data_IF_766116748850
#
_entry.id   IF_766116748850
#
_cell.length_a   1.000
_cell.length_b   1.000
_cell.length_c   1.000
_cell.angle_alpha   90.00
_cell.angle_beta   90.00
_cell.angle_gamma   90.00
#
_symmetry.space_group_name_H-M   'P 1'
#
loop_
_entity.id
_entity.type
_entity.pdbx_description
1 polymer ?
#
# COMPACT_ATOMS: atom_id res chain seq x y z
N UNK A 1 2.12 30.03 -7.42
CA UNK A 1 3.16 29.62 -8.32
C UNK A 1 2.99 29.06 -9.43
N UNK A 2 2.38 29.75 -10.53
CA UNK A 2 1.37 28.97 -11.60
C UNK A 2 2.20 27.78 -12.62
N UNK A 3 3.48 27.14 -12.18
CA UNK A 3 3.83 26.54 -13.40
C UNK A 3 5.00 25.44 -12.77
N UNK A 4 4.01 24.09 -12.18
CA UNK A 4 5.09 23.21 -11.77
C UNK A 4 5.49 22.20 -12.53
N UNK A 5 5.62 23.06 -13.99
CA UNK A 5 6.29 22.19 -15.04
C UNK A 5 5.61 20.71 -15.30
N UNK A 6 3.91 20.90 -14.78
CA UNK A 6 3.87 19.51 -15.55
C UNK A 6 4.04 18.67 -14.68
N UNK A 7 4.63 18.59 -13.88
CA UNK A 7 5.05 17.68 -12.28
C UNK A 7 3.34 17.76 -11.47
N UNK A 8 3.33 16.35 -11.02
CA UNK A 8 2.06 15.81 -10.37
C UNK A 8 2.07 16.45 -8.92
N UNK A 9 3.11 16.31 -8.42
CA UNK A 9 3.48 16.83 -7.31
C UNK A 9 5.02 17.89 -7.12
N UNK A 10 5.95 17.56 -7.28
CA UNK A 10 7.01 18.76 -6.72
C UNK A 10 7.87 18.77 -8.42
N UNK A 11 8.17 19.85 -8.83
CA UNK A 11 8.82 20.57 -10.01
C UNK A 11 10.48 20.82 -9.28
N UNK A 12 11.48 20.17 -9.63
CA UNK A 12 12.73 20.59 -9.23
C UNK A 12 13.65 21.13 -10.62
N UNK A 13 13.85 22.22 -10.68
CA UNK A 13 15.20 22.94 -11.35
C UNK A 13 16.54 22.54 -11.41
N UNK A 14 17.12 22.39 -12.57
CA UNK A 14 18.35 22.17 -12.60
C UNK A 14 18.97 22.72 -13.91
N UNK A 15 20.42 23.31 -13.85
CA UNK A 15 20.49 23.93 -14.65
C UNK A 15 19.95 23.32 -16.23
N UNK A 16 19.89 24.33 -16.87
CA UNK A 16 19.16 23.97 -18.61
C UNK A 16 18.22 23.08 -18.77
N UNK A 17 17.31 22.79 -17.52
CA UNK A 17 16.45 21.71 -17.27
C UNK A 17 15.71 21.91 -16.29
N UNK A 18 14.72 21.07 -16.27
CA UNK A 18 13.58 20.79 -15.08
C UNK A 18 13.21 19.07 -14.70
N UNK A 19 12.68 18.77 -13.45
CA UNK A 19 13.06 17.18 -13.59
C UNK A 19 11.58 17.49 -12.31
N UNK A 20 10.47 16.32 -12.09
CA UNK A 20 9.79 16.03 -11.67
C UNK A 20 9.85 14.88 -10.57
N UNK A 21 9.70 15.42 -9.29
CA UNK A 21 10.15 14.17 -8.06
C UNK A 21 8.78 14.14 -7.54
N UNK A 22 8.84 13.11 -6.53
CA UNK A 22 7.65 12.80 -5.93
C UNK A 22 7.83 12.89 -4.30
N UNK A 23 6.58 13.09 -3.49
CA UNK A 23 6.63 12.68 -1.97
C UNK A 23 6.76 11.41 -1.26
N UNK A 24 7.49 11.38 0.03
CA UNK A 24 7.40 10.16 0.07
C UNK A 24 6.05 9.33 -0.04
N UNK A 25 6.61 8.34 0.16
CA UNK A 25 5.38 7.49 -0.26
C UNK A 25 4.81 6.84 -1.88
N UNK A 26 5.29 8.03 -2.80
CA UNK A 26 5.12 7.97 -4.56
C UNK A 26 6.50 7.98 -5.00
N UNK A 27 6.40 6.99 -6.36
CA UNK A 27 7.13 6.91 -6.96
C UNK A 27 6.84 7.72 -8.55
N UNK A 28 7.78 8.33 -9.57
CA UNK A 28 7.51 8.59 -10.35
C UNK A 28 7.63 7.38 -11.65
N UNK A 29 6.33 7.81 -12.63
CA UNK A 29 5.85 6.87 -13.15
C UNK A 29 7.08 7.36 -14.06
N UNK A 30 8.10 6.02 -15.04
CA UNK A 30 8.64 6.30 -15.65
C UNK A 30 9.24 5.10 -16.46
N UNK A 31 7.79 4.25 -16.33
CA UNK A 31 8.42 3.14 -17.31
C UNK A 31 6.36 2.39 -17.48
N UNK A 32 6.06 1.61 -18.04
CA UNK A 32 5.13 1.03 -18.05
C UNK A 32 4.85 0.14 -16.82
N UNK A 33 4.76 0.61 -15.77
CA UNK A 33 5.04 -0.22 -14.58
C UNK A 33 6.00 0.62 -13.71
N UNK A 34 5.59 0.93 -12.28
CA UNK A 34 6.30 1.18 -11.29
C UNK A 34 6.27 0.40 -9.97
N UNK A 35 7.19 0.05 -9.36
CA UNK A 35 6.93 -0.55 -8.30
C UNK A 35 6.09 -1.70 -8.03
N UNK A 36 5.49 -2.12 -9.46
CA UNK A 36 4.06 -3.37 -9.22
C UNK A 36 2.98 -2.69 -9.63
N UNK A 37 2.99 -1.50 -9.98
CA UNK A 37 1.63 -1.21 -10.38
C UNK A 37 1.48 -1.06 -11.88
N UNK A 38 0.86 -1.81 -12.52
CA UNK A 38 0.62 -1.66 -13.78
C UNK A 38 -0.47 -0.47 -14.29
N UNK A 39 0.02 0.09 -14.91
CA UNK A 39 -1.00 1.57 -14.95
C UNK A 39 -1.30 0.68 -16.78
N UNK A 40 -2.95 0.13 -16.90
CA UNK A 40 -3.32 0.05 -18.32
C UNK A 40 -2.91 0.80 -19.54
N UNK A 41 -2.16 0.16 -20.51
CA UNK A 41 -1.25 0.84 -22.14
C UNK A 41 -2.86 1.96 -22.17
N UNK A 42 -3.93 1.93 -21.83
CA UNK A 42 -4.83 2.88 -22.39
C UNK A 42 -4.65 4.13 -21.59
N UNK A 43 -4.32 4.38 -20.78
CA UNK A 43 -3.74 4.80 -19.13
C UNK A 43 -2.70 5.66 -19.13
N UNK A 44 -1.77 5.31 -19.97
CA UNK A 44 -0.40 5.08 -19.43
C UNK A 44 0.33 6.66 -20.00
N UNK A 45 -0.45 7.41 -20.87
CA UNK A 45 0.11 8.61 -21.37
C UNK A 45 1.10 8.74 -22.58
N UNK A 46 0.77 7.62 -22.96
CA UNK A 46 1.05 7.28 -24.77
C UNK A 46 0.24 7.88 -25.54
N UNK A 47 -1.06 8.49 -25.15
CA UNK A 47 -1.98 9.10 -25.90
C UNK A 47 -2.40 10.79 -25.15
N UNK A 48 -2.65 11.78 -25.75
CA UNK A 48 -3.01 12.82 -25.22
C UNK A 48 -4.24 12.39 -24.81
N UNK A 49 -5.14 13.28 -23.40
CA UNK A 49 -5.58 12.70 -22.74
C UNK A 49 -5.98 11.87 -21.69
N UNK A 50 -5.12 11.01 -21.41
CA UNK A 50 -4.36 9.83 -20.53
C UNK A 50 -4.16 10.46 -19.07
N UNK A 51 -4.58 9.68 -18.47
CA UNK A 51 -4.61 10.18 -16.64
C UNK A 51 -2.99 10.12 -16.22
N UNK A 52 -2.49 9.23 -16.49
CA UNK A 52 -0.51 9.11 -16.49
C UNK A 52 0.41 9.57 -17.06
N UNK A 53 1.17 10.16 -16.98
CA UNK A 53 2.10 10.75 -18.02
C UNK A 53 3.42 10.60 -17.73
N UNK A 54 4.58 10.31 -18.37
CA UNK A 54 5.88 9.77 -18.01
C UNK A 54 6.66 10.51 -17.46
N UNK A 55 7.35 10.64 -16.94
CA UNK A 55 8.27 11.62 -15.73
C UNK A 55 7.90 12.49 -15.15
N UNK A 56 6.11 12.63 -15.28
CA UNK A 56 5.55 13.72 -14.58
C UNK A 56 4.56 13.10 -13.26
N UNK A 57 4.17 11.95 -13.68
CA UNK A 57 2.80 11.69 -12.57
C UNK A 57 4.11 10.45 -11.41
N UNK A 58 3.31 11.07 -10.08
CA UNK A 58 3.42 10.17 -9.20
C UNK A 58 2.50 9.35 -8.85
N UNK A 59 2.95 8.46 -8.76
CA UNK A 59 2.16 6.65 -8.36
C UNK A 59 2.32 6.56 -6.76
N UNK A 60 1.92 5.82 -5.91
CA UNK A 60 1.67 5.30 -4.65
C UNK A 60 2.46 3.76 -4.97
N UNK A 61 3.80 4.25 -3.79
CA UNK A 61 4.32 3.05 -3.66
C UNK A 61 3.44 1.60 -2.86
N UNK A 62 3.35 0.57 -3.94
CA UNK A 62 2.52 -0.57 -3.17
C UNK A 62 3.35 -1.45 -2.60
N UNK A 63 2.72 -2.06 -1.64
CA UNK A 63 2.95 -2.96 -0.67
C UNK A 63 2.29 -4.47 -1.27
N UNK A 64 3.60 -5.29 -0.38
CA UNK A 64 3.31 -6.86 -1.17
C UNK A 64 1.53 -7.22 -0.75
N UNK A 65 0.93 -8.19 -1.67
CA UNK A 65 -0.26 -8.88 -1.29
C UNK A 65 0.27 -9.61 -0.27
N UNK A 66 -1.42 -9.76 0.58
CA UNK A 66 -1.40 -10.32 1.88
C UNK A 66 -2.39 -11.59 1.49
N UNK A 67 -1.91 -12.88 2.97
CA UNK A 67 -2.87 -13.97 2.56
C UNK A 67 -3.55 -13.73 3.60
N UNK A 68 -4.79 -14.46 3.94
CA UNK A 68 -5.60 -14.66 5.15
C UNK A 68 -4.72 -15.07 5.95
N UNK A 69 -4.73 -15.30 7.14
CA UNK A 69 -4.59 -15.64 8.33
C UNK A 69 -5.24 -16.99 8.55
N UNK A 70 -4.49 -18.13 8.96
CA UNK A 70 -4.99 -19.27 8.72
C UNK A 70 -6.30 -19.57 9.75
N UNK A 71 -6.98 -19.93 10.05
CA UNK A 71 -8.20 -19.94 10.57
C UNK A 71 -8.84 -18.13 11.10
N UNK A 72 -8.74 -16.89 9.98
CA UNK A 72 -9.13 -16.10 9.83
C UNK A 72 -9.52 -15.53 8.90
N UNK A 73 -9.68 -14.30 8.70
CA UNK A 73 -10.21 -13.57 7.24
C UNK A 73 -9.43 -12.05 7.67
N UNK A 74 -9.15 -11.43 6.01
CA UNK A 74 -8.15 -10.05 5.48
C UNK A 74 -9.74 -9.46 5.68
N UNK A 75 -10.66 -8.46 6.42
CA UNK A 75 -11.50 -7.15 6.72
C UNK A 75 -11.37 -6.50 5.36
N UNK A 76 -10.68 -6.81 4.10
CA UNK A 76 -11.15 -6.23 2.72
C UNK A 76 -11.25 -6.63 1.60
N UNK A 77 -11.89 -5.72 0.49
CA UNK A 77 -11.94 -6.36 -0.85
C UNK A 77 -11.23 -6.10 -1.63
N UNK A 78 -10.02 -5.22 -1.51
CA UNK A 78 -9.14 -4.36 -1.98
C UNK A 78 -7.66 -5.67 -2.35
N UNK A 79 -7.81 -5.93 -3.61
CA UNK A 79 -7.04 -6.50 -4.85
C UNK A 79 -5.46 -6.15 -5.17
N UNK A 80 -4.67 -4.64 -4.58
CA UNK A 80 -3.75 -4.39 -4.42
C UNK A 80 -3.84 -3.27 -3.18
N UNK A 81 -2.69 -3.36 -2.79
CA UNK A 81 -2.51 -2.07 -1.86
C UNK A 81 -1.23 -1.21 -2.16
N UNK A 82 -1.64 0.08 -1.42
CA UNK A 82 -0.73 1.15 -1.53
C UNK A 82 -0.54 1.75 0.00
N UNK A 83 0.60 3.15 -0.49
CA UNK A 83 0.45 3.51 0.56
C UNK A 83 -0.28 4.53 1.81
N UNK A 84 -0.24 4.06 2.21
CA UNK A 84 -1.18 4.52 3.53
C UNK A 84 -2.29 4.06 3.71
N UNK A 85 -3.01 2.48 3.22
CA UNK A 85 -3.66 1.83 3.31
C UNK A 85 -3.55 0.83 4.77
N UNK A 86 -4.75 0.79 5.20
CA UNK A 86 -4.42 0.34 6.61
C UNK A 86 -5.52 -0.95 6.43
N UNK A 87 -5.37 -2.25 6.52
CA UNK A 87 -5.56 -3.49 6.85
C UNK A 87 -6.27 -4.65 7.60
N UNK A 88 -7.08 -4.68 8.21
CA UNK A 88 -7.79 -5.02 9.27
C UNK A 88 -7.52 -6.40 9.11
N UNK A 89 -7.46 -7.36 9.96
CA UNK A 89 -7.78 -8.75 10.23
C UNK A 89 -8.98 -9.50 10.86
N UNK A 90 -9.38 -10.48 11.34
CA UNK A 90 -10.24 -11.17 12.45
C UNK A 90 -9.67 -12.19 12.11
N UNK A 91 -9.96 -13.21 13.59
CA UNK A 91 -10.05 -14.77 13.87
C UNK A 91 -11.43 -14.93 13.60
N UNK A 92 -11.60 -16.29 13.01
CA UNK A 92 -12.64 -16.83 13.16
C UNK A 92 -13.26 -17.10 14.76
N UNK A 93 -14.37 -17.99 14.93
CA UNK A 93 -14.80 -18.01 15.99
C UNK A 93 -13.98 -19.07 17.11
N UNK A 94 -13.71 -19.10 18.10
CA UNK A 94 -12.65 -20.46 18.47
C UNK A 94 -11.40 -19.61 18.41
N UNK A 95 -10.93 -19.05 17.80
CA UNK A 95 -9.80 -17.96 18.13
C UNK A 95 -9.52 -16.80 18.42
N UNK A 96 -8.46 -16.73 18.76
CA UNK A 96 -7.95 -15.79 19.25
C UNK A 96 -6.69 -14.73 18.53
N UNK A 97 -6.29 -13.56 18.33
CA UNK A 97 -5.39 -13.06 17.88
C UNK A 97 -4.01 -12.69 18.56
N UNK A 98 -3.17 -13.50 18.12
CA UNK A 98 -1.83 -13.08 18.27
C UNK A 98 -1.07 -12.39 17.17
N UNK A 99 -0.67 -10.70 17.54
CA UNK A 99 0.32 -10.19 16.81
C UNK A 99 -0.48 -8.37 16.81
N UNK A 100 -0.76 -7.86 15.86
CA UNK A 100 -1.32 -6.92 15.51
C UNK A 100 -2.73 -7.36 14.56
N UNK A 101 -3.95 -5.98 14.83
CA UNK A 101 -5.03 -6.31 14.51
C UNK A 101 -5.32 -5.86 13.11
N UNK A 102 -4.27 -5.18 12.78
CA UNK A 102 -3.72 -4.06 11.18
C UNK A 102 -2.83 -4.16 10.96
N UNK A 103 -2.48 -3.73 10.03
CA UNK A 103 -1.20 -3.48 9.00
C UNK A 103 -1.39 -2.42 8.21
N UNK A 104 0.07 -1.32 8.69
CA UNK A 104 -0.42 0.16 7.50
C UNK A 104 0.56 -0.57 6.19
N UNK A 105 0.78 -0.23 5.36
CA UNK A 105 1.67 0.09 4.21
C UNK A 105 2.35 1.10 4.09
N UNK A 106 3.50 1.29 4.48
CA UNK A 106 4.04 2.00 4.83
C UNK A 106 4.81 3.03 3.54
N UNK A 107 5.48 4.18 4.07
CA UNK A 107 6.05 4.66 2.41
C UNK A 107 7.32 4.02 1.57
N UNK A 108 7.63 3.12 2.06
CA UNK A 108 8.89 1.66 2.04
C UNK A 108 8.01 1.40 0.91
N UNK A 109 6.51 0.49 1.10
CA UNK A 109 6.40 0.17 -0.11
C UNK A 109 6.42 -1.11 0.74
N UNK A 110 6.40 -1.29 2.13
CA UNK A 110 6.45 -2.47 2.63
C UNK A 110 5.53 -2.28 3.99
N UNK A 111 4.66 -3.55 4.64
CA UNK A 111 3.99 -3.38 5.66
C UNK A 111 4.85 -3.21 6.99
N UNK A 112 3.90 -2.38 7.85
CA UNK A 112 4.64 -1.76 9.23
C UNK A 112 5.04 -3.33 10.24
N UNK A 113 4.64 -4.92 9.67
CA UNK A 113 4.58 -5.59 10.50
C UNK A 113 4.22 -6.84 10.22
N UNK A 114 3.94 -7.85 9.92
CA UNK A 114 3.57 -9.30 10.01
C UNK A 114 2.01 -9.53 9.95
N UNK A 115 1.50 -10.03 8.94
CA UNK A 115 -0.09 -10.93 9.02
C UNK A 115 -0.04 -11.59 10.74
N UNK A 116 -0.93 -11.11 11.39
CA UNK A 116 -1.19 -11.63 12.95
C UNK A 116 -1.79 -13.59 12.83
N UNK A 117 -1.35 -14.07 13.47
CA UNK A 117 -1.33 -15.52 13.74
C UNK A 117 -2.92 -15.35 14.88
N UNK A 118 -4.15 -16.68 14.14
CA UNK A 118 -4.82 -16.92 14.97
C UNK A 118 -5.04 -18.56 15.84
N UNK A 119 -4.70 -18.00 17.06
CA UNK A 119 -4.63 -19.26 18.01
C UNK A 119 -5.73 -19.73 18.73
N UNK A 120 -5.32 -21.04 19.34
CA UNK A 120 -7.03 -21.51 19.55
C UNK A 120 -7.48 -20.79 21.10
N UNK A 121 -8.21 -20.43 21.13
CA UNK A 121 -9.03 -19.66 22.58
C UNK A 121 -8.55 -20.92 23.39
N UNK A 122 -8.14 -20.10 24.70
CA UNK A 122 -7.88 -21.10 26.11
C UNK A 122 -8.87 -20.04 27.01
N UNK A 123 -9.42 -21.32 27.84
CA UNK A 123 -10.50 -21.04 29.05
C UNK A 123 -9.33 -20.91 30.25
N UNK A 124 -9.73 -19.84 30.76
CA UNK A 124 -9.25 -20.14 32.17
C UNK A 124 -9.87 -21.20 33.01
N UNK A 125 -9.00 -22.01 33.69
CA UNK A 125 -9.20 -23.06 34.27
C UNK A 125 -9.47 -22.44 36.00
N UNK A 126 -10.78 -22.37 36.23
CA UNK A 126 -11.33 -21.59 37.53
C UNK A 126 -10.28 -22.52 38.86
N UNK A 127 -9.83 -21.69 39.73
CA UNK A 127 -9.51 -22.50 40.70
C UNK A 127 -10.38 -23.11 41.57
N UNK A 128 -10.06 -24.77 41.59
CA UNK A 128 -10.47 -25.33 42.44
C UNK A 128 -10.76 -24.33 43.85
N UNK A 129 -11.99 -24.33 44.15
CA UNK A 129 -13.34 -23.55 45.30
C UNK A 129 -12.21 -24.70 46.11
N UNK A 130 -11.58 -24.48 47.22
CA UNK A 130 -10.86 -25.28 48.55
C UNK A 130 -11.82 -24.54 49.74
#
# INVERSE_FOLDING_TARGET
ATNNGGCDQKCINSPGSYGCVCNVGYELFSSNGTAGFNVDKAESGEKDGDIFQYNKTCVPVMCPPLEAPENGIILTTQESYHFGDLVSFHCHFGFVMAGSASLLCTSGGVWNGSVPECQYAKCVSLPDDV
#
